data_IF_934103011952
#
_entry.id   IF_934103011952
#
_cell.length_a   1.000
_cell.length_b   1.000
_cell.length_c   1.000
_cell.angle_alpha   90.00
_cell.angle_beta   90.00
_cell.angle_gamma   90.00
#
_symmetry.space_group_name_H-M   'P 1'
#
loop_
_entity.id
_entity.type
_entity.pdbx_description
1 polymer ?
#
# COMPACT_ATOMS: atom_id res chain seq x y z
N UNK A 1 -4.96 -10.61 22.67
CA UNK A 1 -5.30 -10.14 21.32
C UNK A 1 -5.56 -11.61 20.53
N UNK A 2 -6.79 -10.84 19.89
CA UNK A 2 -7.36 -11.94 19.16
C UNK A 2 -6.40 -12.14 17.74
N UNK A 3 -6.15 -13.37 17.62
CA UNK A 3 -5.71 -14.34 17.05
C UNK A 3 -5.87 -13.88 15.52
N UNK A 4 -7.16 -13.99 15.56
CA UNK A 4 -7.78 -13.90 13.83
C UNK A 4 -7.02 -11.95 13.65
N UNK A 5 -7.03 -11.35 14.22
CA UNK A 5 -6.47 -9.73 14.00
C UNK A 5 -4.77 -9.81 13.52
N UNK A 6 -4.03 -10.98 14.02
CA UNK A 6 -2.79 -10.88 14.07
C UNK A 6 -2.55 -11.89 12.44
N UNK A 7 -3.79 -12.22 12.34
CA UNK A 7 -3.75 -13.44 10.80
C UNK A 7 -4.31 -12.24 10.06
N UNK A 8 -5.08 -11.47 9.95
CA UNK A 8 -5.76 -10.49 9.16
C UNK A 8 -4.52 -9.76 8.56
N UNK A 9 -3.69 -8.95 9.51
CA UNK A 9 -2.44 -7.98 9.42
C UNK A 9 -1.69 -8.68 8.93
N UNK A 10 -0.78 -10.08 9.01
CA UNK A 10 0.32 -10.62 8.32
C UNK A 10 0.14 -11.18 6.86
N UNK A 11 -1.48 -11.70 6.72
CA UNK A 11 -1.93 -12.03 5.30
C UNK A 11 -2.30 -10.27 4.48
N UNK A 12 -2.51 -9.42 5.34
CA UNK A 12 -3.00 -8.01 4.38
C UNK A 12 -1.28 -7.75 4.33
N UNK A 13 -0.62 -7.88 5.09
CA UNK A 13 1.05 -7.18 4.67
C UNK A 13 1.92 -8.12 3.47
N UNK A 14 1.14 -9.47 3.72
CA UNK A 14 1.69 -10.24 2.38
C UNK A 14 1.44 -9.53 1.06
N UNK A 15 0.09 -9.91 1.20
CA UNK A 15 -0.83 -9.29 0.17
C UNK A 15 -0.55 -8.04 -0.80
N UNK A 16 -0.46 -7.09 0.85
CA UNK A 16 -0.04 -5.28 0.09
C UNK A 16 1.67 -5.57 -0.22
N UNK A 17 2.37 -6.16 0.11
CA UNK A 17 3.36 -6.13 -0.29
C UNK A 17 3.42 -6.30 -1.77
N UNK A 18 3.19 -7.69 -2.11
CA UNK A 18 2.18 -8.30 -3.43
C UNK A 18 2.14 -7.61 -4.74
N UNK A 19 1.40 -6.86 -4.11
CA UNK A 19 0.87 -5.37 -4.50
C UNK A 19 1.62 -4.26 -5.23
N UNK A 20 2.49 -3.72 -3.97
CA UNK A 20 3.73 -2.90 -4.40
C UNK A 20 4.53 -3.23 -5.28
N UNK A 21 5.21 -4.60 -5.38
CA UNK A 21 5.91 -5.24 -6.51
C UNK A 21 5.38 -5.71 -7.30
N UNK A 22 4.16 -5.65 -7.51
CA UNK A 22 3.43 -5.76 -9.10
C UNK A 22 3.71 -4.39 -9.81
N UNK A 23 3.33 -3.55 -8.70
CA UNK A 23 2.92 -2.06 -9.73
C UNK A 23 4.24 -1.32 -10.27
N UNK A 24 5.32 -1.43 -9.14
CA UNK A 24 6.50 -0.84 -9.19
C UNK A 24 7.66 -1.68 -9.96
N UNK A 25 7.62 -3.26 -9.60
CA UNK A 25 8.63 -4.13 -9.91
C UNK A 25 7.88 -5.05 -11.80
N UNK A 26 7.07 -4.37 -11.73
CA UNK A 26 6.48 -5.55 -13.19
C UNK A 26 5.85 -4.78 -13.55
N UNK A 27 5.14 -3.95 -13.80
CA UNK A 27 3.83 -3.13 -14.26
C UNK A 27 4.68 -2.05 -14.92
N UNK A 28 4.93 -1.33 -14.18
CA UNK A 28 5.62 -0.41 -14.24
C UNK A 28 7.51 0.09 -14.13
N UNK A 29 7.91 -1.09 -14.04
CA UNK A 29 9.46 -0.87 -13.67
C UNK A 29 10.14 -0.18 -14.46
N UNK A 30 9.76 -0.28 -16.14
CA UNK A 30 10.79 0.54 -16.75
C UNK A 30 10.70 1.80 -16.86
N UNK A 31 9.30 2.59 -16.05
CA UNK A 31 9.05 4.08 -15.81
C UNK A 31 9.93 4.53 -14.64
N UNK A 32 10.11 3.60 -13.48
CA UNK A 32 11.32 3.65 -12.57
C UNK A 32 12.41 4.20 -12.52
N UNK A 33 12.79 3.69 -14.13
CA UNK A 33 14.01 3.82 -14.57
C UNK A 33 14.41 5.57 -15.83
N UNK A 34 13.70 5.58 -16.02
CA UNK A 34 13.56 6.69 -17.04
C UNK A 34 13.99 7.83 -16.46
N UNK A 35 13.92 7.83 -15.03
CA UNK A 35 14.77 9.06 -14.64
C UNK A 35 15.67 8.42 -13.33
N UNK A 36 16.97 8.25 -13.45
CA UNK A 36 17.42 7.48 -12.53
C UNK A 36 17.68 8.80 -11.65
N UNK A 37 17.92 9.43 -12.07
CA UNK A 37 18.52 11.15 -10.88
C UNK A 37 17.65 11.36 -9.54
N UNK A 38 16.21 10.96 -10.09
CA UNK A 38 15.43 11.39 -9.01
C UNK A 38 15.55 9.67 -7.74
N UNK A 39 16.17 9.00 -8.06
CA UNK A 39 16.18 7.66 -7.42
C UNK A 39 17.62 7.47 -6.35
N UNK A 40 17.57 7.31 -4.79
CA UNK A 40 18.50 7.29 -4.49
C UNK A 40 19.42 6.19 -4.59
N UNK A 41 20.85 6.81 -5.07
CA UNK A 41 21.67 5.99 -5.70
C UNK A 41 22.89 5.10 -4.19
N UNK A 42 23.38 3.85 -4.34
CA UNK A 42 24.15 3.15 -3.67
C UNK A 42 23.30 1.94 -3.54
N UNK A 43 24.21 0.20 -4.09
CA UNK A 43 23.64 -1.00 -4.02
C UNK A 43 23.58 -1.45 -2.52
N UNK A 44 24.88 -0.79 -1.47
CA UNK A 44 24.98 -1.31 -0.52
C UNK A 44 23.66 -1.15 0.68
N UNK A 45 22.56 0.56 -0.02
CA UNK A 45 21.50 0.49 1.12
C UNK A 45 19.90 -0.21 0.24
N UNK A 46 20.29 -0.69 -0.74
CA UNK A 46 19.26 -0.73 -1.24
C UNK A 46 18.10 -1.93 -0.82
N UNK A 47 18.82 -3.37 -0.04
CA UNK A 47 18.42 -4.04 0.65
C UNK A 47 17.41 -3.57 2.02
N UNK A 48 18.32 -2.77 2.65
CA UNK A 48 17.99 -2.26 3.93
C UNK A 48 16.68 -1.56 3.49
N UNK A 49 16.75 -0.49 2.46
CA UNK A 49 15.65 -0.10 2.11
C UNK A 49 14.30 -0.46 1.88
N UNK A 50 14.28 -1.76 1.15
CA UNK A 50 13.37 -2.65 0.86
C UNK A 50 13.08 -3.41 1.79
N UNK A 51 13.67 -3.89 3.19
CA UNK A 51 13.21 -4.50 4.45
C UNK A 51 12.36 -2.97 5.04
N UNK A 52 13.01 -2.08 5.11
CA UNK A 52 12.01 -0.84 5.43
C UNK A 52 10.42 -0.60 5.00
N UNK A 53 10.53 -0.74 3.67
CA UNK A 53 9.57 -0.78 3.18
C UNK A 53 8.53 -2.10 3.36
N UNK A 54 8.61 -3.02 3.24
CA UNK A 54 8.13 -4.14 4.03
C UNK A 54 7.62 -4.01 5.48
N UNK A 55 8.39 -3.30 6.61
CA UNK A 55 7.75 -3.36 7.47
C UNK A 55 6.53 -2.05 7.49
N UNK A 56 6.86 -0.71 6.65
CA UNK A 56 6.23 -0.12 6.71
C UNK A 56 4.56 -0.78 6.55
N UNK A 57 4.67 -1.50 5.14
CA UNK A 57 3.43 -2.57 4.63
C UNK A 57 2.78 -3.37 5.73
N UNK A 58 3.67 -3.96 6.51
CA UNK A 58 3.04 -4.53 8.15
C UNK A 58 2.68 -3.91 8.76
N UNK A 59 2.85 -2.25 9.03
CA UNK A 59 2.66 -0.80 10.02
C UNK A 59 0.74 -0.48 8.96
N UNK A 60 1.45 -0.47 8.00
CA UNK A 60 -0.11 -0.07 6.88
C UNK A 60 -1.16 -1.35 7.44
N UNK A 61 -1.09 -2.30 6.99
CA UNK A 61 -2.40 -3.74 7.24
C UNK A 61 -2.37 -3.93 8.42
N UNK A 62 -1.90 -3.95 10.01
CA UNK A 62 -1.88 -3.87 10.83
C UNK A 62 -2.55 -2.40 11.53
N UNK A 63 -2.82 -1.37 11.03
CA UNK A 63 -3.52 0.29 11.27
C UNK A 63 -4.81 -0.19 10.62
N UNK A 64 -5.03 -0.95 9.24
CA UNK A 64 -5.90 -0.86 8.58
C UNK A 64 -6.80 -1.71 9.72
N UNK A 65 -6.52 -3.20 9.59
CA UNK A 65 -6.85 -4.06 10.36
C UNK A 65 -7.48 -3.65 11.89
N UNK A 66 -6.84 -2.96 12.30
CA UNK A 66 -7.56 -2.55 13.46
C UNK A 66 -8.87 -1.42 13.50
N UNK A 67 -8.20 -0.59 12.52
CA UNK A 67 -9.20 0.71 12.54
C UNK A 67 -10.46 0.05 11.83
N UNK A 68 -10.75 -1.11 10.99
CA UNK A 68 -11.91 -1.79 10.87
C UNK A 68 -12.49 -2.39 12.03
N UNK A 69 -11.70 -3.25 12.27
CA UNK A 69 -12.55 -3.75 13.89
C UNK A 69 -13.24 -3.27 14.67
N UNK A 70 -12.51 -1.72 14.92
CA UNK A 70 -12.74 -0.72 15.91
C UNK A 70 -14.03 -0.20 15.30
N UNK A 71 -14.36 -0.15 13.99
CA UNK A 71 -15.53 0.82 13.37
C UNK A 71 -16.63 -0.33 13.21
N UNK A 72 -16.14 -1.77 13.33
CA UNK A 72 -16.87 -2.68 12.70
C UNK A 72 -17.03 -2.70 11.70
N UNK A 73 -16.07 -2.42 10.13
CA UNK A 73 -16.31 -2.32 9.22
C UNK A 73 -15.79 -3.94 8.70
N UNK A 74 -15.97 -4.67 9.29
CA UNK A 74 -15.22 -5.96 8.80
C UNK A 74 -15.86 -7.11 8.03
N UNK A 75 -17.07 -6.87 7.40
CA UNK A 75 -17.44 -7.56 6.85
C UNK A 75 -17.32 -6.77 5.22
N UNK A 76 -17.32 -7.89 3.49
CA UNK A 76 -16.61 -7.14 2.52
C UNK A 76 -16.92 -5.77 2.20
N UNK A 77 -18.23 -5.50 2.13
CA UNK A 77 -18.80 -4.50 1.87
C UNK A 77 -17.99 -3.48 2.87
N UNK A 78 -18.52 -3.31 3.91
CA UNK A 78 -17.68 -2.26 4.67
C UNK A 78 -15.95 -1.97 4.82
N UNK A 79 -15.26 -3.16 4.75
CA UNK A 79 -14.38 -2.91 4.69
C UNK A 79 -13.38 -2.61 3.24
N UNK A 80 -13.93 -3.02 2.29
CA UNK A 80 -13.85 -2.46 0.87
C UNK A 80 -14.28 -0.84 1.26
N UNK A 81 -15.38 -0.27 1.29
CA UNK A 81 -15.87 1.14 1.30
C UNK A 81 -14.94 1.45 2.35
N UNK A 82 -14.07 1.38 3.22
CA UNK A 82 -13.27 1.62 4.35
C UNK A 82 -11.96 2.18 3.12
N UNK A 83 -11.34 0.96 2.92
CA UNK A 83 -10.27 1.19 1.82
C UNK A 83 -10.24 2.16 1.23
N UNK A 84 -11.12 2.70 0.27
CA UNK A 84 -11.79 3.66 -0.90
C UNK A 84 -11.46 4.70 -0.27
N UNK A 85 -12.09 4.90 1.14
CA UNK A 85 -12.19 6.02 1.96
C UNK A 85 -10.81 6.61 1.91
N UNK A 86 -9.93 5.48 2.96
CA UNK A 86 -8.90 5.72 3.37
C UNK A 86 -7.78 6.74 1.89
N UNK A 87 -7.77 5.61 0.67
CA UNK A 87 -7.65 6.19 -0.29
C UNK A 87 -7.61 7.48 -0.69
N UNK A 88 -9.00 7.98 -0.88
CA UNK A 88 -9.47 9.48 -1.68
C UNK A 88 -8.65 9.95 0.09
N UNK A 89 -8.82 10.36 1.39
CA UNK A 89 -8.15 11.07 2.30
C UNK A 89 -6.76 11.04 2.47
N UNK A 90 -5.83 9.98 2.25
CA UNK A 90 -4.59 9.92 2.31
C UNK A 90 -3.36 10.28 0.88
N UNK A 91 -3.40 8.38 0.69
CA UNK A 91 -2.64 8.12 -0.52
C UNK A 91 -2.96 9.11 -1.73
N UNK A 92 -4.17 8.89 -2.22
CA UNK A 92 -4.25 10.01 -3.33
C UNK A 92 -3.92 11.26 -3.50
N UNK A 93 -4.35 12.20 -2.64
CA UNK A 93 -4.04 13.63 -2.39
C UNK A 93 -2.93 13.85 -2.67
N UNK A 94 -1.97 12.79 -1.59
CA UNK A 94 -0.32 12.91 -1.08
C UNK A 94 0.11 12.65 -2.88
N UNK A 95 -0.18 12.17 -3.23
CA UNK A 95 0.46 11.69 -4.52
C UNK A 95 0.59 12.91 -5.70
N UNK A 96 -0.59 12.99 -5.57
CA UNK A 96 -1.46 14.16 -6.51
C UNK A 96 -0.59 16.03 -6.22
N UNK A 97 -0.49 15.96 -4.94
CA UNK A 97 0.07 17.01 -4.74
C UNK A 97 1.69 17.23 -4.60
N UNK A 98 2.19 16.02 -4.63
CA UNK A 98 3.56 15.68 -5.05
C UNK A 98 4.18 15.97 -6.37
N UNK A 99 3.13 15.37 -7.42
CA UNK A 99 3.09 15.66 -8.44
C UNK A 99 2.73 17.22 -9.27
N UNK A 100 2.50 17.84 -8.33
CA UNK A 100 2.15 19.25 -8.77
C UNK A 100 3.55 19.99 -8.80
N UNK A 101 4.37 20.16 -7.50
CA UNK A 101 5.43 20.49 -7.30
C UNK A 101 6.36 20.09 -6.98
N UNK A 102 6.61 18.36 -7.28
CA UNK A 102 8.06 17.79 -7.39
C UNK A 102 7.70 17.05 -9.14
N UNK A 103 8.96 17.25 -9.65
CA UNK A 103 9.28 16.60 -10.95
C UNK A 103 9.10 15.30 -11.06
N UNK A 104 8.21 14.67 -10.74
CA UNK A 104 8.07 12.72 -10.93
C UNK A 104 7.08 12.58 -11.98
N UNK A 105 7.24 11.87 -12.91
CA UNK A 105 6.95 10.90 -13.99
C UNK A 105 5.71 10.71 -13.77
N UNK A 106 4.42 11.59 -14.60
CA UNK A 106 3.06 11.31 -14.56
C UNK A 106 2.63 9.88 -14.43
N UNK A 107 3.42 8.42 -15.24
CA UNK A 107 3.09 7.45 -14.53
C UNK A 107 3.42 7.03 -13.75
N UNK A 108 4.37 6.97 -13.20
CA UNK A 108 4.97 6.60 -11.99
C UNK A 108 4.03 7.12 -10.56
N UNK A 109 3.58 8.51 -10.72
CA UNK A 109 2.53 9.27 -9.92
C UNK A 109 1.07 8.08 -10.15
N UNK A 110 0.60 7.59 -11.17
CA UNK A 110 -0.31 6.87 -11.68
C UNK A 110 -0.54 5.78 -11.05
N UNK A 111 1.09 4.62 -11.26
CA UNK A 111 1.33 3.44 -10.48
C UNK A 111 1.41 3.46 -8.99
N UNK A 112 1.91 4.70 -8.21
CA UNK A 112 2.00 4.52 -7.25
C UNK A 112 0.36 5.01 -6.32
N UNK A 113 -0.22 5.43 -7.05
CA UNK A 113 -1.84 5.71 -6.69
C UNK A 113 -2.63 4.61 -7.01
N UNK A 114 -2.53 3.80 -8.33
CA UNK A 114 -3.17 2.66 -8.31
C UNK A 114 -2.70 1.57 -7.66
N UNK A 115 -1.29 1.70 -7.26
CA UNK A 115 -1.10 0.65 -6.14
C UNK A 115 -1.03 0.90 -5.25
N UNK A 116 -1.26 1.76 -4.36
CA UNK A 116 -2.08 2.53 -2.80
C UNK A 116 -3.56 1.68 -2.74
N UNK A 117 -4.20 1.92 -3.97
CA UNK A 117 -5.88 1.54 -4.15
C UNK A 117 -5.73 0.35 -4.08
N UNK A 118 -5.14 -0.95 -4.76
CA UNK A 118 -5.49 -2.16 -5.14
C UNK A 118 -4.73 -2.74 -3.57
N UNK A 119 -3.71 -2.20 -3.38
CA UNK A 119 -2.64 -2.81 -1.93
C UNK A 119 -4.24 -2.67 -0.36
N UNK A 120 -4.36 -1.67 -0.25
CA UNK A 120 -5.56 -1.09 0.56
C UNK A 120 -6.98 -2.29 0.43
N UNK A 121 -7.42 -2.22 -0.46
CA UNK A 121 -8.45 -3.67 -1.28
C UNK A 121 -8.32 -4.91 -0.90
N UNK A 122 -6.80 -5.07 -1.31
CA UNK A 122 -6.20 -6.37 -0.22
C UNK A 122 -5.80 -6.85 0.80
N UNK A 123 -5.72 -5.86 1.56
CA UNK A 123 -5.63 -5.68 2.75
C UNK A 123 -7.03 -6.06 3.50
N UNK A 124 -7.96 -4.84 3.24
CA UNK A 124 -9.65 -5.04 2.98
C UNK A 124 -10.15 -6.52 2.79
N UNK A 125 -9.49 -7.04 1.88
CA UNK A 125 -10.09 -8.76 1.72
C UNK A 125 -9.72 -9.11 2.45
N UNK A 126 -8.75 -9.38 2.91
CA UNK A 126 -7.73 -10.57 4.18
C UNK A 126 -8.59 -9.81 5.47
N UNK A 127 -9.05 -8.52 5.60
CA UNK A 127 -9.41 -8.51 6.99
C UNK A 127 -10.85 -9.00 6.80
N UNK A 128 -11.61 -8.63 5.64
CA UNK A 128 -12.96 -9.26 5.60
C UNK A 128 -13.08 -10.90 5.60
N UNK A 129 -12.34 -11.59 5.18
CA UNK A 129 -12.05 -12.91 5.18
C UNK A 129 -11.81 -13.45 6.72
N UNK A 130 -10.99 -12.72 7.34
CA UNK A 130 -10.51 -13.18 8.86
C UNK A 130 -11.17 -12.97 9.44
N UNK A 131 -12.26 -11.74 9.52
CA UNK A 131 -13.42 -10.90 10.21
C UNK A 131 -14.24 -10.57 10.52
N UNK A 132 -14.83 -11.36 9.37
CA UNK A 132 -16.32 -11.29 8.57
C UNK A 132 -17.26 -12.30 9.06
#
# INVERSE_FOLDING_TARGET
MNLHLIWATLIGAVLGSLADWLFAGVLFHGRYQVHPEVWREGAGGQRHRIILAQALALVTAGAFVLLAWKLHQTDYKGALKLAAMIWLIGPLPVLLANALFIKIDHLVTASHAAGWLVKLLLIAAATAWMLG
#
